data_IF_515064062123
#
_entry.id   IF_515064062123
#
_cell.length_a   1.000
_cell.length_b   1.000
_cell.length_c   1.000
_cell.angle_alpha   90.00
_cell.angle_beta   90.00
_cell.angle_gamma   90.00
#
_symmetry.space_group_name_H-M   'P 1'
#
loop_
_entity.id
_entity.type
_entity.pdbx_description
1 polymer ?
#
# COMPACT_ATOMS: atom_id res chain seq x y z
N UNK A 1 13.23 -30.08 -13.61
CA UNK A 1 13.61 -28.82 -13.36
C UNK A 1 13.75 -27.90 -11.90
N UNK A 2 15.04 -27.05 -12.10
CA UNK A 2 14.72 -26.33 -10.73
C UNK A 2 14.22 -25.01 -11.44
N UNK A 3 13.65 -24.53 -10.59
CA UNK A 3 13.20 -22.95 -11.00
C UNK A 3 14.09 -21.95 -10.29
N UNK A 4 14.92 -21.63 -11.02
CA UNK A 4 15.39 -20.45 -10.21
C UNK A 4 14.90 -19.46 -9.33
N UNK A 5 15.32 -19.70 -8.05
CA UNK A 5 14.64 -19.25 -7.13
C UNK A 5 15.18 -18.01 -6.75
N UNK A 6 15.57 -17.21 -7.84
CA UNK A 6 15.89 -15.60 -7.47
C UNK A 6 15.14 -14.22 -7.21
N UNK A 7 13.53 -14.65 -6.46
CA UNK A 7 12.93 -14.01 -6.41
C UNK A 7 13.55 -13.24 -4.81
N UNK A 8 14.03 -12.19 -4.74
CA UNK A 8 14.35 -11.17 -3.86
C UNK A 8 13.33 -12.02 -2.05
N UNK A 9 14.04 -12.58 -1.13
CA UNK A 9 13.36 -12.69 -0.06
C UNK A 9 12.44 -11.78 0.66
N UNK A 10 10.77 -11.75 0.11
CA UNK A 10 10.45 -10.92 -0.11
C UNK A 10 9.07 -10.68 1.39
N UNK A 11 9.95 -9.88 2.46
CA UNK A 11 9.77 -9.89 3.94
C UNK A 11 7.51 -9.39 3.83
N UNK A 12 7.16 -10.36 3.60
CA UNK A 12 5.52 -10.01 3.86
C UNK A 12 4.88 -9.19 5.33
N UNK A 13 6.12 -9.29 6.74
CA UNK A 13 5.43 -8.52 7.79
C UNK A 13 4.55 -9.28 8.56
N UNK A 14 4.46 -10.99 7.97
CA UNK A 14 3.54 -11.84 8.55
C UNK A 14 3.84 -11.48 10.53
N UNK A 15 2.69 -11.51 11.02
CA UNK A 15 2.79 -11.43 12.32
C UNK A 15 3.06 -12.55 13.23
N UNK A 16 2.87 -14.05 12.67
CA UNK A 16 3.64 -15.08 12.86
C UNK A 16 4.53 -15.81 11.63
N UNK A 17 5.39 -16.87 12.26
CA UNK A 17 6.00 -17.67 11.40
C UNK A 17 4.66 -18.37 10.39
N UNK A 18 4.89 -17.31 8.93
CA UNK A 18 3.95 -18.31 8.03
C UNK A 18 4.19 -19.61 7.62
N UNK A 19 3.42 -20.47 7.39
CA UNK A 19 3.40 -22.17 6.54
C UNK A 19 4.16 -21.28 5.00
N UNK A 20 4.88 -22.74 4.51
CA UNK A 20 5.11 -22.70 2.92
C UNK A 20 3.75 -22.42 2.44
N UNK A 21 2.89 -22.92 2.37
CA UNK A 21 2.47 -22.44 1.30
C UNK A 21 1.38 -21.38 1.70
N UNK A 22 1.45 -20.53 2.82
CA UNK A 22 0.79 -18.99 2.98
C UNK A 22 2.10 -18.28 2.41
N UNK A 23 2.98 -18.89 2.22
CA UNK A 23 4.69 -17.85 1.68
C UNK A 23 4.17 -18.11 0.11
N UNK A 24 3.58 -19.33 -0.12
CA UNK A 24 3.42 -19.31 -1.78
C UNK A 24 2.59 -18.40 -2.50
N UNK A 25 1.07 -18.52 -1.28
CA UNK A 25 0.27 -17.77 -1.78
C UNK A 25 0.41 -16.20 -1.68
N UNK A 26 0.98 -15.78 -0.83
CA UNK A 26 1.47 -14.33 -1.06
C UNK A 26 2.62 -13.62 -1.70
N UNK A 27 3.80 -14.63 -2.20
CA UNK A 27 4.23 -14.68 -3.66
C UNK A 27 3.55 -14.61 -4.57
N UNK A 28 2.96 -15.35 -4.77
CA UNK A 28 1.77 -15.47 -6.42
C UNK A 28 1.01 -14.16 -6.21
N UNK A 29 0.14 -14.10 -5.13
CA UNK A 29 -0.57 -12.59 -5.05
C UNK A 29 0.28 -11.49 -5.01
N UNK A 30 1.78 -11.44 -4.75
CA UNK A 30 2.45 -10.17 -5.31
C UNK A 30 2.72 -9.93 -6.14
N UNK A 31 2.89 -11.19 -7.23
CA UNK A 31 3.65 -11.52 -8.96
C UNK A 31 1.81 -11.15 -9.39
N UNK A 32 1.20 -11.28 -9.16
CA UNK A 32 0.05 -11.05 -9.77
C UNK A 32 0.11 -9.16 -10.05
N UNK A 33 0.41 -8.92 -8.81
CA UNK A 33 -0.14 -6.97 -8.40
C UNK A 33 1.11 -6.42 -9.09
N UNK A 34 2.22 -7.18 -8.76
CA UNK A 34 3.45 -6.45 -9.68
C UNK A 34 3.80 -6.51 -11.12
N UNK A 35 2.88 -7.33 -12.24
CA UNK A 35 2.69 -7.03 -13.09
C UNK A 35 1.75 -5.78 -14.24
N UNK A 36 2.52 -5.39 -15.23
CA UNK A 36 1.98 -4.00 -15.38
C UNK A 36 0.47 -4.05 -15.95
N UNK A 37 0.09 -5.70 -16.47
CA UNK A 37 -0.66 -5.59 -17.70
C UNK A 37 -2.18 -6.11 -16.88
N UNK A 38 -2.52 -5.10 -16.04
CA UNK A 38 -3.80 -5.23 -15.09
C UNK A 38 -4.46 -6.71 -15.13
N UNK A 39 -3.60 -7.73 -14.68
CA UNK A 39 -3.48 -8.65 -14.70
C UNK A 39 -4.54 -9.29 -13.33
N UNK A 40 -6.01 -10.29 -13.81
CA UNK A 40 -6.45 -11.15 -12.60
C UNK A 40 -5.76 -12.30 -12.49
N UNK A 41 -5.57 -12.25 -10.90
CA UNK A 41 -5.51 -13.89 -10.58
C UNK A 41 -6.14 -14.47 -9.68
N UNK A 42 -6.68 -15.84 -10.29
CA UNK A 42 -7.52 -16.58 -9.22
C UNK A 42 -6.95 -17.33 -8.14
N UNK A 43 -6.81 -17.19 -6.83
CA UNK A 43 -6.28 -18.35 -6.44
C UNK A 43 -6.94 -18.80 -4.89
N UNK A 44 -6.96 -20.14 -5.17
CA UNK A 44 -7.54 -20.53 -4.18
C UNK A 44 -6.22 -21.30 -3.10
N UNK A 45 -7.09 -20.85 -1.87
CA UNK A 45 -6.14 -21.82 -0.76
C UNK A 45 -6.86 -22.46 -0.07
N UNK A 46 -6.81 -23.80 0.86
CA UNK A 46 -6.83 -24.32 1.95
C UNK A 46 -8.18 -23.67 2.89
N UNK A 47 -8.87 -23.94 3.16
CA UNK A 47 -10.02 -23.39 4.65
C UNK A 47 -9.20 -23.46 4.88
N UNK A 48 -8.74 -22.01 6.61
CA UNK A 48 -8.74 -22.38 7.99
C UNK A 48 -7.27 -21.87 7.89
N UNK A 49 -6.11 -21.32 6.54
CA UNK A 49 -5.11 -21.27 6.96
C UNK A 49 -4.90 -19.93 6.70
N UNK A 50 -5.66 -18.57 7.25
CA UNK A 50 -5.50 -17.76 7.77
C UNK A 50 -5.13 -16.44 6.05
N UNK A 51 -5.82 -17.57 5.04
CA UNK A 51 -6.20 -16.44 3.14
C UNK A 51 -6.06 -15.36 3.52
N UNK A 52 -7.58 -14.56 4.58
CA UNK A 52 -7.23 -13.12 4.98
C UNK A 52 -6.05 -12.43 5.10
N UNK A 53 -5.65 -12.87 5.99
CA UNK A 53 -4.41 -12.35 6.70
C UNK A 53 -3.06 -12.23 6.01
N UNK A 54 -2.93 -13.60 4.94
CA UNK A 54 -1.98 -13.47 3.87
C UNK A 54 -1.86 -12.75 2.86
N UNK A 55 -3.07 -12.63 2.71
CA UNK A 55 -3.53 -11.32 1.00
C UNK A 55 -3.62 -10.45 1.70
N UNK A 56 -3.48 -9.35 2.94
CA UNK A 56 -3.52 -8.14 3.40
C UNK A 56 -1.92 -7.91 3.74
N UNK A 57 -1.57 -9.21 4.35
CA UNK A 57 -0.05 -9.10 4.16
C UNK A 57 0.55 -8.88 2.67
N UNK A 58 0.66 -9.61 1.97
CA UNK A 58 0.77 -9.49 0.38
C UNK A 58 0.87 -8.14 -0.18
N UNK A 59 -0.54 -7.73 -0.23
CA UNK A 59 -1.12 -6.83 -0.50
C UNK A 59 -0.63 -5.65 -0.05
N UNK A 60 -0.30 -5.44 1.35
CA UNK A 60 -0.03 -4.30 1.87
C UNK A 60 1.92 -4.28 1.63
N UNK A 61 2.57 -5.08 1.40
CA UNK A 61 4.27 -5.24 1.20
C UNK A 61 3.82 -5.10 -0.13
N UNK A 62 3.62 -4.97 -1.01
CA UNK A 62 3.07 -5.14 -2.55
C UNK A 62 3.14 -3.15 -2.42
N UNK A 63 2.11 -2.59 -2.05
CA UNK A 63 1.35 -1.44 -2.24
C UNK A 63 2.46 -0.49 -1.54
N UNK A 64 3.58 -1.01 -0.48
CA UNK A 64 4.52 0.02 0.42
C UNK A 64 5.24 0.22 -0.77
N UNK A 65 6.25 -1.35 -1.75
CA UNK A 65 7.57 -1.22 -2.51
C UNK A 65 7.12 -0.44 -3.51
N UNK A 66 5.46 -0.71 -4.42
CA UNK A 66 5.15 0.26 -5.25
C UNK A 66 5.37 1.55 -4.99
N UNK A 67 5.03 2.35 -4.02
CA UNK A 67 4.56 3.52 -3.77
C UNK A 67 6.48 4.10 -3.72
N UNK A 68 7.07 3.05 -2.95
CA UNK A 68 8.23 3.61 -2.56
C UNK A 68 9.07 4.13 -4.22
N UNK A 69 9.03 2.96 -5.09
CA UNK A 69 9.88 2.68 -6.38
C UNK A 69 8.96 4.07 -6.77
N UNK A 70 7.74 4.37 -7.10
CA UNK A 70 7.46 5.23 -7.79
C UNK A 70 7.78 6.92 -7.36
N UNK A 71 8.10 7.00 -5.60
CA UNK A 71 8.88 7.95 -5.55
C UNK A 71 10.07 8.21 -6.01
N UNK A 72 11.04 6.99 -5.84
CA UNK A 72 12.20 7.13 -6.45
C UNK A 72 12.19 7.13 -7.74
N UNK A 73 11.32 6.72 -8.92
CA UNK A 73 11.38 7.14 -9.96
C UNK A 73 11.13 8.57 -10.61
N UNK A 74 10.76 9.19 -9.55
CA UNK A 74 9.99 10.68 -9.60
C UNK A 74 10.85 11.38 -9.00
N UNK A 75 12.20 11.06 -8.56
CA UNK A 75 13.44 11.64 -7.96
C UNK A 75 14.65 10.99 -9.15
N UNK A 76 14.77 9.91 -9.69
CA UNK A 76 15.40 10.13 -10.59
C UNK A 76 15.38 10.40 -12.06
N UNK A 77 13.98 10.71 -11.99
CA UNK A 77 13.58 11.36 -13.76
C UNK A 77 13.74 13.00 -13.36
N UNK A 78 13.80 13.70 -12.09
CA UNK A 78 14.10 14.56 -11.94
C UNK A 78 15.65 14.84 -11.84
N UNK A 79 16.42 14.28 -11.24
CA UNK A 79 17.97 13.96 -11.22
C UNK A 79 18.55 13.98 -13.04
N UNK A 80 17.68 13.03 -13.57
CA UNK A 80 17.96 13.42 -15.58
C UNK A 80 17.74 14.48 -16.11
N UNK A 81 16.84 15.46 -15.23
CA UNK A 81 16.51 16.51 -16.14
C UNK A 81 17.51 17.41 -15.79
N UNK A 82 18.33 17.37 -14.86
CA UNK A 82 19.37 18.29 -14.52
C UNK A 82 20.90 17.32 -14.71
N UNK A 83 20.85 16.72 -15.77
CA UNK A 83 22.18 16.13 -15.74
C UNK A 83 23.25 17.75 -16.63
N UNK A 84 24.62 17.59 -16.28
CA UNK A 84 24.67 18.72 -16.38
C UNK A 84 25.18 20.01 -15.77
N UNK A 85 24.03 20.08 -14.83
CA UNK A 85 23.95 20.91 -13.67
C UNK A 85 25.39 21.40 -12.68
N UNK A 86 26.00 21.96 -11.88
CA UNK A 86 26.10 21.94 -10.75
C UNK A 86 25.64 20.94 -9.60
N UNK A 87 26.06 20.47 -8.89
CA UNK A 87 26.01 19.58 -7.88
C UNK A 87 24.54 20.05 -7.19
N UNK A 88 25.20 21.56 -6.64
CA UNK A 88 24.08 22.49 -5.64
C UNK A 88 23.15 22.48 -6.27
N UNK A 89 22.61 22.74 -7.75
CA UNK A 89 21.44 22.61 -8.37
C UNK A 89 20.49 21.46 -8.16
N UNK A 90 21.01 20.82 -8.90
CA UNK A 90 20.23 19.11 -8.49
C UNK A 90 20.05 19.22 -7.13
N UNK A 91 20.99 19.35 -5.67
CA UNK A 91 20.53 19.03 -4.89
C UNK A 91 18.96 19.90 -4.44
N UNK A 92 19.39 21.30 -4.52
CA UNK A 92 18.29 22.09 -4.73
C UNK A 92 16.88 21.51 -5.40
N UNK A 93 16.95 21.08 -6.44
CA UNK A 93 15.79 20.68 -6.95
C UNK A 93 14.73 19.18 -6.00
N UNK A 94 16.05 18.05 -6.15
CA UNK A 94 15.87 17.12 -5.27
C UNK A 94 15.03 17.48 -3.89
N UNK A 95 15.81 19.09 -3.70
CA UNK A 95 14.87 19.40 -2.07
C UNK A 95 13.64 19.91 -2.33
N UNK A 96 13.27 20.46 -3.53
CA UNK A 96 11.94 20.83 -3.31
C UNK A 96 10.60 19.57 -4.00
N UNK A 97 11.46 18.85 -4.47
CA UNK A 97 10.86 17.67 -4.92
C UNK A 97 10.65 16.72 -3.76
N UNK A 98 10.85 17.14 -3.01
CA UNK A 98 11.15 16.11 -1.74
C UNK A 98 9.86 16.71 -0.90
N UNK A 99 10.17 18.28 -0.80
CA UNK A 99 9.53 18.84 0.22
C UNK A 99 8.10 18.84 -0.33
N UNK A 100 7.56 19.08 -1.73
CA UNK A 100 6.37 18.93 -2.09
C UNK A 100 5.78 18.18 -2.13
N UNK A 101 6.16 16.55 -2.24
CA UNK A 101 6.00 15.65 -2.18
C UNK A 101 5.43 15.34 -0.39
N UNK A 102 6.34 15.56 0.24
CA UNK A 102 6.21 15.56 2.04
C UNK A 102 4.44 16.42 2.20
N UNK A 103 4.52 17.31 1.24
CA UNK A 103 3.35 18.37 1.85
C UNK A 103 1.90 17.73 1.21
N UNK A 104 1.93 17.06 -0.26
CA UNK A 104 1.01 16.44 -0.73
C UNK A 104 1.06 15.75 -0.05
N UNK A 105 1.25 14.34 0.74
CA UNK A 105 0.93 13.29 1.67
C UNK A 105 0.17 14.07 2.97
N UNK A 106 0.77 15.40 3.57
CA UNK A 106 -0.10 15.95 4.75
C UNK A 106 -1.12 16.69 4.37
N UNK A 107 -1.88 17.00 2.74
CA UNK A 107 -2.89 17.33 2.45
C UNK A 107 -3.62 16.60 2.63
N UNK A 108 -3.32 15.30 2.09
CA UNK A 108 -4.35 13.95 1.69
C UNK A 108 -4.59 13.37 2.97
N UNK A 109 -3.52 13.22 3.88
CA UNK A 109 -3.53 12.84 5.77
C UNK A 109 -4.82 13.74 6.24
N UNK A 110 -4.76 15.29 6.30
CA UNK A 110 -5.45 15.58 6.32
C UNK A 110 -7.01 15.87 6.12
N UNK A 111 -7.53 15.39 4.59
CA UNK A 111 -8.45 14.98 3.74
C UNK A 111 -9.18 14.06 4.33
N UNK A 112 -8.31 12.45 4.56
CA UNK A 112 -9.05 11.26 5.26
C UNK A 112 -9.57 11.46 6.05
N UNK A 113 -8.63 12.73 7.42
CA UNK A 113 -9.00 12.68 8.68
C UNK A 113 -10.67 13.46 8.96
N UNK A 114 -10.64 14.54 7.59
CA UNK A 114 -11.52 15.02 7.49
C UNK A 114 -13.04 14.14 7.24
N UNK A 115 -12.51 13.24 6.06
CA UNK A 115 -13.57 12.03 5.64
C UNK A 115 -14.06 11.27 6.79
N UNK A 116 -13.16 10.61 8.11
CA UNK A 116 -13.26 9.57 8.79
C UNK A 116 -14.13 10.08 9.95
N UNK A 117 -14.19 11.14 10.42
CA UNK A 117 -14.50 12.17 11.61
C UNK A 117 -16.20 12.17 10.74
N UNK A 118 -16.34 12.65 9.12
CA UNK A 118 -17.79 12.74 9.12
C UNK A 118 -18.63 11.56 9.03
N UNK A 119 -17.93 10.17 9.01
CA UNK A 119 -18.18 8.76 8.82
C UNK A 119 -18.34 8.45 10.29
N UNK A 120 -17.84 8.71 11.90
CA UNK A 120 -18.13 8.64 12.89
C UNK A 120 -19.32 9.32 13.33
N UNK A 121 -19.42 11.22 13.17
CA UNK A 121 -20.92 11.67 12.97
C UNK A 121 -21.71 11.06 12.75
N UNK A 122 -21.83 10.88 11.45
CA UNK A 122 -22.76 10.10 10.69
C UNK A 122 -23.37 8.72 11.27
N UNK A 123 -22.37 7.86 11.72
CA UNK A 123 -22.64 6.70 12.56
C UNK A 123 -23.24 6.87 14.00
N UNK A 124 -23.06 7.79 14.62
CA UNK A 124 -23.45 8.06 16.32
C UNK A 124 -24.80 8.86 15.42
N UNK A 125 -25.46 9.84 15.03
CA UNK A 125 -26.51 9.99 14.41
C UNK A 125 -27.62 8.84 13.95
N UNK A 126 -27.11 7.97 13.08
CA UNK A 126 -28.15 7.07 12.85
C UNK A 126 -28.15 5.78 14.32
N UNK A 127 -26.79 5.64 14.90
CA UNK A 127 -27.19 4.77 16.00
C UNK A 127 -28.57 5.64 17.20
N UNK A 128 -28.21 7.05 17.44
CA UNK A 128 -28.92 7.82 18.17
C UNK A 128 -30.22 8.18 17.66
N UNK A 129 -30.96 7.79 16.31
CA UNK A 129 -32.26 7.83 15.54
C UNK A 129 -32.75 6.64 15.88
N UNK A 130 -31.94 5.49 15.58
CA UNK A 130 -32.46 4.08 15.88
C UNK A 130 -32.95 3.77 17.17
N UNK A 131 -31.81 4.06 18.19
CA UNK A 131 -31.95 3.90 19.89
C UNK A 131 -33.20 4.62 20.19
N UNK A 132 -33.80 5.96 20.10
CA UNK A 132 -35.20 6.62 19.98
C UNK A 132 -36.12 5.56 19.46
N UNK A 133 -36.19 5.10 18.06
CA UNK A 133 -37.24 4.28 17.78
C UNK A 133 -37.47 3.11 18.13
N UNK A 134 -36.55 2.44 19.14
CA UNK A 134 -36.70 1.10 19.89
C UNK A 134 -36.85 1.42 20.96
N UNK A 135 -36.95 2.54 22.06
CA UNK A 135 -37.43 2.74 22.85
C UNK A 135 -39.27 3.67 23.14
N UNK A 136 -39.48 4.12 22.07
CA UNK A 136 -40.97 4.45 21.94
C UNK A 136 -41.70 3.80 21.22
N UNK A 137 -41.76 2.33 21.18
CA UNK A 137 -42.82 1.37 20.57
C UNK A 137 -42.52 0.18 21.81
#
# INVERSE_FOLDING_TARGET
MPADDDNPEIDFHHPYEPYSVQLDFMRTVYDVLEKDNNQVGILESPTGTGKSLSLICATLTWLRAHKRGRYEASFDATARGMEGEPAWMVEAALRRKREELRAAWEEKEKVLEGVRRREREAEVRQRAKRARVTAGG
#
